data_IF_406597691231
#
_entry.id   IF_406597691231
#
_cell.length_a   1.000
_cell.length_b   1.000
_cell.length_c   1.000
_cell.angle_alpha   90.00
_cell.angle_beta   90.00
_cell.angle_gamma   90.00
#
_symmetry.space_group_name_H-M   'P 1'
#
loop_
_entity.id
_entity.type
_entity.pdbx_description
1 polymer ?
#
# COMPACT_ATOMS: atom_id res chain seq x y z
N UNK A 1 -5.20 -5.26 -11.86
CA UNK A 1 -5.24 -4.03 -10.76
C UNK A 1 -5.96 -3.90 -9.98
N UNK A 2 -5.48 -3.45 -8.83
CA UNK A 2 -6.18 -3.64 -7.51
C UNK A 2 -6.58 -2.09 -7.33
N UNK A 3 -7.69 -2.31 -6.73
CA UNK A 3 -8.42 -0.72 -6.30
C UNK A 3 -8.34 -0.80 -4.51
N UNK A 4 -7.80 0.03 -3.92
CA UNK A 4 -7.39 -0.07 -2.38
C UNK A 4 -8.64 0.67 -1.61
N UNK A 5 -9.71 1.02 -2.29
CA UNK A 5 -11.56 1.86 -1.93
C UNK A 5 -11.79 0.08 -1.84
N UNK A 6 -11.99 -1.10 -2.02
CA UNK A 6 -12.11 -2.31 -1.73
C UNK A 6 -11.57 -2.87 -0.91
N UNK A 7 -10.52 -2.47 -0.11
CA UNK A 7 -9.98 -2.54 0.97
C UNK A 7 -9.92 -2.57 2.31
N UNK A 8 -10.46 -3.61 3.50
CA UNK A 8 -10.71 -3.30 4.73
C UNK A 8 -9.26 -2.99 5.22
N UNK A 9 -9.27 -2.52 7.00
CA UNK A 9 -8.37 -2.27 7.70
C UNK A 9 -7.92 -3.56 7.87
N UNK A 10 -6.19 -3.73 7.79
CA UNK A 10 -5.56 -5.30 7.95
C UNK A 10 -5.08 -5.47 6.80
N UNK A 11 -5.92 -5.44 5.96
CA UNK A 11 -5.76 -6.30 4.56
C UNK A 11 -4.39 -6.24 4.15
N UNK A 12 -3.72 -7.30 3.57
CA UNK A 12 -2.24 -7.35 3.47
C UNK A 12 -2.29 -7.17 1.81
N UNK A 13 -1.31 -6.39 1.02
CA UNK A 13 -0.94 -5.66 -0.24
C UNK A 13 0.10 -6.38 -0.55
N UNK A 14 0.56 -6.52 -1.92
CA UNK A 14 2.05 -6.48 -2.48
C UNK A 14 2.15 -5.67 -3.24
N UNK A 15 3.59 -4.84 -2.99
CA UNK A 15 4.17 -3.74 -3.73
C UNK A 15 4.82 -4.54 -5.04
N UNK A 16 5.08 -3.75 -5.69
CA UNK A 16 5.98 -3.84 -6.98
C UNK A 16 7.32 -4.37 -6.46
N UNK A 17 7.62 -4.34 -5.98
CA UNK A 17 8.86 -4.85 -5.00
C UNK A 17 9.18 -6.41 -4.45
N UNK A 18 7.71 -6.71 -4.48
CA UNK A 18 7.67 -7.61 -3.39
C UNK A 18 7.42 -7.95 -2.01
N UNK A 19 7.76 -6.35 -1.47
CA UNK A 19 7.22 -6.57 -0.34
C UNK A 19 5.85 -6.52 -0.07
N UNK A 20 5.66 -6.43 1.18
CA UNK A 20 4.15 -6.44 2.01
C UNK A 20 3.79 -4.91 2.12
N UNK A 21 3.05 -4.41 1.99
CA UNK A 21 1.86 -3.47 2.72
C UNK A 21 0.80 -3.78 3.45
N UNK A 22 0.21 -3.15 4.51
CA UNK A 22 -0.88 -3.22 5.35
C UNK A 22 -1.76 -2.35 5.32
N UNK A 23 -3.02 -2.28 4.65
CA UNK A 23 -3.85 -0.89 4.61
C UNK A 23 -4.18 -0.84 5.74
N UNK A 24 -4.49 0.48 5.88
CA UNK A 24 -4.82 1.18 6.89
C UNK A 24 -6.56 2.05 6.85
N UNK A 25 -6.92 2.41 5.74
CA UNK A 25 -8.17 3.38 5.75
C UNK A 25 -7.44 3.95 4.79
N UNK A 26 -8.74 5.00 4.44
CA UNK A 26 -9.07 6.08 3.55
C UNK A 26 -8.71 7.24 4.63
N UNK A 27 -8.39 8.42 3.50
CA UNK A 27 -8.54 9.74 4.39
C UNK A 27 -9.90 10.67 4.27
N UNK A 28 -10.41 11.15 5.39
CA UNK A 28 -11.95 10.80 5.28
C UNK A 28 -11.88 12.78 4.23
N UNK A 29 -10.49 13.28 4.33
CA UNK A 29 -10.24 14.76 3.69
C UNK A 29 -10.37 14.64 2.01
N UNK A 30 -9.69 13.52 1.69
CA UNK A 30 -8.97 13.14 0.65
C UNK A 30 -9.00 11.98 0.18
N UNK A 31 -8.83 11.69 -1.04
CA UNK A 31 -8.86 10.48 -2.31
C UNK A 31 -7.57 9.47 -1.62
N UNK A 32 -6.73 9.88 -0.80
CA UNK A 32 -5.29 9.15 -1.02
C UNK A 32 -5.60 7.97 0.61
N UNK A 33 -5.31 6.75 0.19
CA UNK A 33 -5.03 5.60 0.98
C UNK A 33 -3.81 5.82 2.18
N UNK A 34 -3.82 5.55 3.19
CA UNK A 34 -2.69 5.26 3.91
C UNK A 34 -2.21 3.95 4.22
N UNK A 35 -1.33 3.41 3.99
CA UNK A 35 -0.49 1.56 4.23
C UNK A 35 0.76 2.32 5.07
N UNK A 36 1.14 1.13 5.93
CA UNK A 36 2.14 1.00 6.56
C UNK A 36 2.70 -0.51 6.10
N UNK A 37 4.32 0.56 5.93
CA UNK A 37 5.60 -1.02 5.26
C UNK A 37 6.52 -1.22 6.46
N UNK A 38 6.81 -2.14 6.17
CA UNK A 38 8.46 -2.23 7.18
C UNK A 38 9.13 -1.76 5.81
N UNK A 39 9.56 -1.18 6.01
CA UNK A 39 11.39 -1.09 5.00
C UNK A 39 12.44 -1.35 6.08
N UNK A 40 13.63 -1.93 5.50
CA UNK A 40 14.77 -1.95 6.17
C UNK A 40 15.54 -0.78 6.40
N UNK A 41 15.70 -0.09 5.53
CA UNK A 41 16.11 1.38 5.68
C UNK A 41 15.35 2.15 6.48
N UNK A 42 13.89 2.09 6.65
CA UNK A 42 13.33 3.33 7.34
C UNK A 42 13.04 2.36 8.30
N UNK A 43 12.62 1.06 8.78
CA UNK A 43 11.96 0.71 9.55
C UNK A 43 10.64 0.82 9.30
N UNK A 44 9.34 0.98 10.47
CA UNK A 44 8.39 1.55 10.06
C UNK A 44 7.50 2.72 9.35
N UNK A 45 6.80 2.56 8.76
CA UNK A 45 6.79 3.94 7.27
C UNK A 45 5.49 4.08 7.48
N UNK A 46 4.48 5.22 7.50
CA UNK A 46 2.80 5.13 6.48
C UNK A 46 3.18 5.57 5.32
N UNK A 47 2.88 5.34 4.07
CA UNK A 47 2.43 5.61 2.91
C UNK A 47 1.44 6.50 2.38
N UNK A 48 1.17 7.02 1.18
CA UNK A 48 0.43 7.12 0.39
C UNK A 48 0.08 6.58 -0.64
N UNK A 49 -1.19 6.15 -1.31
CA UNK A 49 -1.60 6.09 -2.16
C UNK A 49 -3.02 6.39 -3.02
N UNK A 50 -2.76 6.23 -4.45
CA UNK A 50 -3.91 6.45 -4.98
C UNK A 50 -4.75 5.33 -5.01
N UNK A 51 -6.35 5.50 -5.44
CA UNK A 51 -7.02 4.11 -5.61
C UNK A 51 -6.37 3.01 -6.15
N UNK A 52 -5.75 3.12 -7.19
CA UNK A 52 -5.18 2.15 -8.01
C UNK A 52 -3.49 1.68 -7.75
N UNK A 53 -3.20 2.06 -6.61
CA UNK A 53 -2.07 1.66 -5.97
C UNK A 53 -1.04 2.31 -5.83
N UNK A 54 -1.06 3.96 -6.45
CA UNK A 54 0.13 4.41 -6.99
C UNK A 54 0.22 5.37 -5.95
N UNK A 55 1.69 5.13 -5.57
CA UNK A 55 2.21 6.27 -4.33
C UNK A 55 2.27 6.89 -4.25
N UNK A 56 1.98 7.95 -3.53
CA UNK A 56 1.67 9.54 -3.96
C UNK A 56 2.65 10.44 -3.59
N UNK A 57 3.11 10.01 -2.22
CA UNK A 57 4.28 10.47 -1.49
C UNK A 57 6.29 9.73 -1.81
N UNK A 58 6.11 9.16 -2.58
CA UNK A 58 7.35 8.40 -3.01
C UNK A 58 7.16 8.55 -4.74
N UNK A 59 8.19 9.28 -5.45
CA UNK A 59 8.08 8.94 -7.31
C UNK A 59 8.65 7.54 -7.28
N UNK A 60 8.99 6.74 -6.23
CA UNK A 60 9.84 5.20 -6.98
C UNK A 60 8.94 4.45 -7.28
N UNK A 61 8.67 4.19 -8.22
CA UNK A 61 7.68 2.85 -8.71
C UNK A 61 8.08 1.63 -8.06
N UNK A 62 8.61 1.38 -7.60
CA UNK A 62 8.45 -0.57 -6.92
C UNK A 62 7.88 -0.43 -5.71
N UNK A 63 7.48 0.93 -5.04
CA UNK A 63 6.57 0.63 -3.36
C UNK A 63 5.15 0.57 -4.25
N UNK A 64 4.76 0.67 -5.48
CA UNK A 64 2.89 0.64 -5.81
C UNK A 64 3.00 -0.33 -5.86
N UNK A 65 1.36 -0.08 -5.14
CA UNK A 65 0.50 -1.79 -4.85
C UNK A 65 0.36 -2.35 -6.26
N UNK A 66 0.46 -3.81 -6.30
CA UNK A 66 0.11 -4.49 -7.52
C UNK A 66 -0.54 -5.37 -7.60
N UNK A 67 -1.26 -5.94 -5.85
CA UNK A 67 -2.26 -6.71 -6.06
C UNK A 67 -2.75 -7.19 -4.69
N UNK A 68 -2.87 -7.85 -4.19
CA UNK A 68 -2.90 -8.51 -2.87
C UNK A 68 -2.16 -9.55 -2.58
N UNK A 69 -1.60 -9.69 -1.31
CA UNK A 69 -0.57 -10.62 -0.81
C UNK A 69 -1.20 -11.59 -0.89
N UNK A 70 -0.87 -12.54 -1.00
CA UNK A 70 -1.34 -14.15 -1.31
C UNK A 70 -0.32 -15.15 -0.66
N UNK A 71 -0.86 -15.52 0.90
CA UNK A 71 -0.02 -16.65 1.57
C UNK A 71 -0.04 -17.56 0.91
N UNK A 72 1.18 -18.00 0.93
CA UNK A 72 1.59 -19.53 0.41
C UNK A 72 1.02 -20.17 0.99
N UNK A 73 1.30 -21.46 0.92
CA UNK A 73 0.53 -22.26 2.00
C UNK A 73 1.49 -23.48 1.65
#
# INVERSE_FOLDING_TARGET
MVKLSECKFGDRLKMRNGKMAIYVGKSPHCISHFLVINSIKFGYGMLYASDNGVMENLTERSYDIVGKWEDEV
#
